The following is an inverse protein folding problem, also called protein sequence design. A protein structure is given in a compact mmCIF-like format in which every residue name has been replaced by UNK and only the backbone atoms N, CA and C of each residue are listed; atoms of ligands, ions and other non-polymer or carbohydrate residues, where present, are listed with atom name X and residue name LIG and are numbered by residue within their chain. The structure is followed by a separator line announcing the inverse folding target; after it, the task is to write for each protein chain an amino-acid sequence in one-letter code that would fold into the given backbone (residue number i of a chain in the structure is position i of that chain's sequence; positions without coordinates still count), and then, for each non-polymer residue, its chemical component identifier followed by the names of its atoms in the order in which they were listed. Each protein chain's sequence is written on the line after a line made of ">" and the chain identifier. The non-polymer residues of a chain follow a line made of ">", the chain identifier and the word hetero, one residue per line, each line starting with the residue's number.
data_IF_695010261945
#
_entry.id   IF_695010261945
#
_cell.length_a   1.000
_cell.length_b   1.000
_cell.length_c   1.000
_cell.angle_alpha   90.00
_cell.angle_beta   90.00
_cell.angle_gamma   90.00
#
_symmetry.space_group_name_H-M   'P 1'
#
loop_
_entity.id
_entity.type
_entity.pdbx_description
1 polymer ?
#
# COMPACT_ATOMS: atom_id res chain seq x y z
N UNK A 1 1.14 13.96 -7.22
CA UNK A 1 1.10 12.61 -8.06
C UNK A 1 -0.39 12.38 -7.38
N UNK A 2 -1.51 11.80 -8.76
CA UNK A 2 -2.66 11.54 -8.64
C UNK A 2 -2.74 10.18 -8.66
N UNK A 3 -2.18 9.37 -8.91
CA UNK A 3 -2.66 7.78 -8.55
C UNK A 3 -0.86 7.30 -8.30
N UNK A 4 -0.60 6.62 -7.36
CA UNK A 4 0.47 5.82 -6.70
C UNK A 4 0.51 4.11 -7.16
N UNK A 5 1.09 3.87 -8.32
CA UNK A 5 1.12 2.71 -8.68
C UNK A 5 2.19 1.64 -8.31
N UNK A 6 2.28 0.51 -7.71
CA UNK A 6 3.47 -0.33 -7.00
C UNK A 6 3.07 -1.36 -7.68
N UNK A 7 3.72 -2.40 -8.22
CA UNK A 7 3.19 -4.22 -9.00
C UNK A 7 4.50 -4.41 -9.15
N UNK A 8 5.33 -5.20 -7.69
CA UNK A 8 5.87 -5.98 -7.60
C UNK A 8 5.14 -6.86 -7.96
N UNK A 9 6.37 -8.33 -9.02
CA UNK A 9 5.30 -9.81 -8.75
C UNK A 9 5.49 -10.33 -7.31
N UNK A 10 6.58 -10.16 -6.25
CA UNK A 10 6.99 -10.28 -5.29
C UNK A 10 7.72 -9.35 -4.17
N UNK A 11 7.52 -8.88 -3.44
CA UNK A 11 8.85 -8.48 -2.17
C UNK A 11 8.28 -8.34 -1.21
N UNK A 12 9.70 -8.23 -0.13
CA UNK A 12 9.35 -8.44 1.36
C UNK A 12 8.93 -7.33 2.15
N UNK A 13 9.00 -5.91 1.78
CA UNK A 13 7.82 -4.89 1.92
C UNK A 13 8.29 -3.93 0.63
N UNK A 14 7.55 -3.38 0.58
CA UNK A 14 7.60 -1.69 -0.47
C UNK A 14 7.53 -0.45 0.61
N UNK A 15 8.66 0.07 0.87
CA UNK A 15 8.89 1.44 1.54
C UNK A 15 8.75 2.39 1.26
N UNK A 16 8.66 2.84 -0.88
CA UNK A 16 8.18 3.43 -1.33
C UNK A 16 6.68 3.39 -1.62
N UNK A 17 5.93 2.52 -1.06
CA UNK A 17 4.68 2.80 -1.04
C UNK A 17 4.07 3.24 0.28
N UNK A 18 5.10 3.13 1.59
CA UNK A 18 5.16 4.38 2.80
C UNK A 18 5.03 5.92 2.46
N UNK A 19 5.98 6.09 1.52
CA UNK A 19 6.68 7.30 1.38
C UNK A 19 6.02 8.04 0.43
N UNK A 20 5.06 7.29 -0.62
CA UNK A 20 4.27 7.75 -1.24
C UNK A 20 3.45 8.48 -0.41
N UNK A 21 2.31 7.45 0.66
CA UNK A 21 1.10 7.68 1.12
C UNK A 21 1.76 9.19 2.04
N UNK A 22 2.81 9.35 2.90
CA UNK A 22 3.50 10.52 3.20
C UNK A 22 3.70 11.75 2.86
N UNK A 23 3.69 11.77 1.81
CA UNK A 23 4.54 12.58 0.65
C UNK A 23 3.29 12.77 0.55
N UNK A 24 2.00 12.12 0.06
CA UNK A 24 1.04 12.77 -0.80
C UNK A 24 -0.58 12.22 0.13
N UNK A 25 -0.94 12.31 0.77
CA UNK A 25 -1.82 11.55 1.88
C UNK A 25 -3.63 11.82 0.62
N UNK A 26 -3.47 12.36 -0.21
CA UNK A 26 -4.82 12.65 -1.49
C UNK A 26 -4.67 11.58 -2.62
N UNK A 27 -3.35 11.42 -2.77
CA UNK A 27 -3.20 10.53 -3.87
C UNK A 27 -3.70 9.19 -3.61
N UNK A 28 -4.68 8.97 -4.99
CA UNK A 28 -5.27 7.27 -4.94
C UNK A 28 -3.84 6.23 -5.37
N UNK A 29 -3.91 5.02 -4.52
CA UNK A 29 -3.32 4.19 -4.26
C UNK A 29 -3.63 2.59 -5.28
N UNK A 30 -2.65 2.24 -5.96
CA UNK A 30 -2.68 0.69 -6.21
C UNK A 30 -1.91 0.30 -6.14
N UNK A 31 -1.86 -1.15 -5.58
CA UNK A 31 -1.03 -2.16 -5.35
C UNK A 31 -0.96 -3.27 -5.92
N UNK A 32 0.20 -4.22 -6.21
CA UNK A 32 -0.19 -5.49 -6.92
C UNK A 32 -0.46 -6.33 -5.04
N UNK A 33 -1.08 -7.26 -5.02
CA UNK A 33 -1.27 -8.55 -4.00
C UNK A 33 0.28 -9.05 -3.98
N UNK A 34 1.51 -8.88 -4.77
CA UNK A 34 2.54 -9.12 -4.53
C UNK A 34 3.26 -8.34 -3.46
N UNK A 35 2.95 -7.28 -3.05
CA UNK A 35 3.87 -5.86 -2.24
C UNK A 35 3.60 -6.83 -0.69
N UNK A 36 4.47 -6.76 -0.16
CA UNK A 36 4.73 -7.09 1.07
C UNK A 36 3.86 -6.19 1.85
N UNK A 37 3.85 -4.89 1.41
CA UNK A 37 3.12 -3.95 2.44
C UNK A 37 1.67 -3.94 2.19
N UNK A 38 1.06 -4.48 0.61
CA UNK A 38 -0.38 -4.92 0.55
C UNK A 38 -0.46 -5.91 1.35
N UNK A 39 0.43 -6.58 2.30
CA UNK A 39 0.18 -8.14 3.53
C UNK A 39 -0.20 -7.14 4.57
N UNK A 40 0.75 -6.66 4.85
CA UNK A 40 0.90 -5.42 5.84
C UNK A 40 -0.22 -4.72 6.30
N UNK A 41 -0.87 -4.26 5.41
CA UNK A 41 -2.15 -3.64 5.66
C UNK A 41 -3.32 -4.17 5.59
N UNK A 42 -3.44 -5.38 5.14
CA UNK A 42 -4.01 -6.65 4.73
C UNK A 42 -4.51 -7.45 6.23
N UNK A 43 -3.48 -7.21 6.83
CA UNK A 43 -3.65 -7.91 7.98
C UNK A 43 -3.77 -6.57 8.89
N UNK A 44 -3.44 -5.91 9.25
CA UNK A 44 -4.65 -4.47 9.88
C UNK A 44 -5.73 -3.62 9.76
N UNK A 45 -6.00 -4.44 8.33
CA UNK A 45 -7.66 -4.63 7.90
C UNK A 45 -7.96 -3.21 7.21
N UNK A 46 -6.81 -2.81 6.47
CA UNK A 46 -6.81 -1.19 5.79
C UNK A 46 -6.34 -1.35 4.01
N UNK A 47 -7.32 -2.53 3.80
CA UNK A 47 -6.92 -2.72 2.51
C UNK A 47 -8.15 -2.40 1.69
N UNK A 48 -9.29 -1.80 2.28
CA UNK A 48 -9.97 -0.68 1.93
C UNK A 48 -9.97 0.60 1.36
N UNK A 49 -8.62 0.86 1.61
CA UNK A 49 -8.77 2.48 1.51
C UNK A 49 -7.06 2.81 -0.01
N UNK A 50 -7.34 1.41 -0.81
CA UNK A 50 -6.31 1.33 -2.02
C UNK A 50 -7.13 0.27 -2.83
N UNK A 51 -6.68 0.32 -4.31
CA UNK A 51 -6.52 -0.32 -5.72
C UNK A 51 -5.64 -1.57 -5.36
N UNK A 52 -6.25 -2.88 -5.61
CA UNK A 52 -5.32 -3.84 -5.71
C UNK A 52 -5.55 -4.79 -7.44
N UNK A 53 -4.18 -4.81 -7.67
CA UNK A 53 -4.19 -5.72 -8.87
C UNK A 53 -3.85 -7.36 -8.45
N UNK A 54 -4.43 -8.28 -8.98
CA UNK A 54 -4.17 -9.32 -8.71
C UNK A 54 -3.15 -10.06 -9.31
N UNK A 55 -3.71 -9.94 -11.11
CA UNK A 55 -2.43 -10.57 -11.68
C UNK A 55 -2.40 -8.94 -12.82
N UNK A 56 -0.87 -9.07 -12.53
CA UNK A 56 -0.15 -7.77 -13.73
C UNK A 56 0.13 -7.94 -14.64
N UNK A 57 0.11 -9.74 -14.86
CA UNK A 57 0.63 -10.10 -16.43
C UNK A 57 -1.18 -10.27 -17.04
N UNK A 58 -2.28 -9.99 -16.46
CA UNK A 58 -3.36 -9.66 -17.20
C UNK A 58 -3.53 -7.85 -17.53
N UNK A 59 -3.27 -7.94 -18.92
CA UNK A 59 -3.72 -6.49 -19.06
C UNK A 59 -4.90 -5.83 -18.83
N UNK A 60 -6.24 -6.73 -19.38
CA UNK A 60 -7.46 -6.83 -19.39
C UNK A 60 -7.89 -5.72 -17.72
N UNK A 61 -7.43 -6.79 -16.84
CA UNK A 61 -7.24 -6.54 -15.48
C UNK A 61 -6.55 -5.70 -14.91
N UNK A 62 -5.27 -5.21 -15.18
CA UNK A 62 -4.36 -4.00 -14.76
C UNK A 62 -4.96 -3.02 -15.53
N UNK A 63 -5.73 -2.87 -17.01
CA UNK A 63 -6.27 -1.48 -17.14
C UNK A 63 -7.59 -1.30 -16.49
N UNK A 64 -8.48 -2.12 -16.26
CA UNK A 64 -9.62 -2.09 -15.17
C UNK A 64 -9.44 -1.53 -14.18
N UNK A 65 -8.22 -2.23 -12.96
CA UNK A 65 -7.72 -1.38 -11.92
C UNK A 65 -7.62 -0.23 -11.53
N UNK A 66 -6.59 0.25 -13.04
CA UNK A 66 -6.07 1.65 -13.27
C UNK A 66 -7.65 2.23 -13.35
N UNK A 67 -8.43 1.74 -14.45
CA UNK A 67 -9.59 3.11 -14.80
C UNK A 67 -10.28 3.43 -13.59
N UNK A 68 -10.60 2.23 -12.74
CA UNK A 68 -11.42 2.33 -10.89
C UNK A 68 -10.58 3.79 -10.65
N UNK A 69 -9.00 3.47 -9.93
CA UNK A 69 -8.64 4.10 -9.24
C UNK A 69 -8.63 5.71 -9.83
N UNK A 70 -8.72 5.80 -11.32
CA UNK A 70 -9.08 7.32 -11.51
C UNK A 70 -10.25 8.13 -11.19
N UNK A 71 -11.54 7.14 -11.42
CA UNK A 71 -13.04 6.81 -11.77
C UNK A 71 -13.56 7.08 -10.20
N UNK A 72 -13.02 6.40 -9.43
CA UNK A 72 -13.63 6.24 -8.29
C UNK A 72 -12.02 6.40 -6.97
N UNK A 73 -11.14 7.12 -6.79
CA UNK A 73 -10.37 6.95 -6.01
C UNK A 73 -10.41 6.58 -4.63
N UNK A 74 -9.74 5.75 -3.90
CA UNK A 74 -10.29 5.06 -2.25
C UNK A 74 -8.55 6.06 -1.39
N UNK A 75 -9.75 6.64 -0.31
CA UNK A 75 -8.69 7.85 0.53
C UNK A 75 -7.54 6.79 0.88
N UNK A 76 -6.74 7.30 1.07
CA UNK A 76 -5.48 6.84 1.78
C UNK A 76 -4.81 7.44 3.21
N UNK A 77 -6.28 8.62 3.64
CA UNK A 77 -5.19 9.27 4.94
C UNK A 77 -5.55 8.07 5.86
N UNK A 78 -6.03 7.29 6.05
CA UNK A 78 -6.04 6.28 7.11
C UNK A 78 -4.67 5.37 7.34
N UNK A 79 -4.54 5.06 6.21
CA UNK A 79 -2.95 4.75 5.80
C UNK A 79 -1.79 5.74 6.42
N UNK A 80 -1.92 6.68 5.82
CA UNK A 80 -1.00 7.92 6.48
C UNK A 80 -0.88 7.59 8.12
N UNK A 81 -2.32 7.73 8.61
CA UNK A 81 -2.27 7.80 10.35
C UNK A 81 -1.66 6.31 10.78
N UNK A 82 -1.86 5.43 10.15
CA UNK A 82 -1.21 4.24 10.77
C UNK A 82 0.14 4.61 10.39
N UNK A 83 0.56 4.71 9.14
CA UNK A 83 2.09 4.90 9.45
C UNK A 83 2.71 5.56 9.93
N UNK A 84 2.69 6.74 10.61
CA UNK A 84 2.82 7.57 11.25
C UNK A 84 2.78 7.38 12.74
N UNK A 85 1.91 6.17 13.20
CA UNK A 85 1.98 5.02 14.71
C UNK A 85 3.45 3.97 14.44
N UNK A 86 3.16 3.36 12.96
CA UNK A 86 4.05 2.27 13.36
C UNK A 86 5.06 2.66 12.12
N UNK A 87 5.96 3.83 12.26
CA UNK A 87 7.31 4.21 11.75
C UNK A 87 8.54 2.92 12.13
N UNK A 88 9.99 3.72 12.15
CA UNK A 88 11.34 2.37 11.67
C UNK A 88 11.24 2.24 13.14
N UNK A 89 11.46 3.73 14.40
CA UNK A 89 11.31 3.38 15.65
C UNK A 89 10.50 2.28 16.69
N UNK A 90 9.28 2.18 15.90
CA UNK A 90 8.49 1.17 16.57
C UNK A 90 8.70 -0.27 16.43
N UNK A 91 9.23 -0.01 15.06
CA UNK A 91 9.60 -1.34 14.38
C UNK A 91 11.31 -1.81 14.63
N UNK A 92 11.90 -0.87 14.99
CA UNK A 92 13.16 -1.11 15.67
C UNK A 92 13.46 -2.06 16.81
N UNK A 93 12.62 -1.01 18.12
CA UNK A 93 11.74 -1.21 19.41
C UNK A 93 11.41 -3.00 19.51
N UNK A 94 10.40 -3.45 18.21
CA UNK A 94 9.63 -4.17 17.96
C UNK A 94 10.92 -5.72 17.96
N UNK A 95 11.69 -5.34 17.12
CA UNK A 95 12.30 -6.38 16.95
C UNK A 95 13.48 -6.46 17.71
N UNK A 96 14.43 -5.55 18.33
CA UNK A 96 14.88 -5.47 19.40
C UNK A 96 14.74 -5.96 20.80
N UNK A 97 13.73 -5.58 20.93
CA UNK A 97 13.07 -5.77 22.64
C UNK A 97 11.33 -6.61 22.94
N UNK A 98 11.10 -6.76 21.22
CA UNK A 98 9.94 -7.74 21.78
C UNK A 98 10.14 -8.60 21.78
N UNK A 99 8.62 -9.09 23.00
CA UNK A 99 9.13 -10.90 23.26
C UNK A 99 8.84 -11.98 21.81
N UNK A 100 9.66 -12.97 21.69
CA UNK A 100 8.88 -13.57 20.68
C UNK A 100 7.68 -14.60 21.72
#
# INVERSE_FOLDING_TARGET
>A
MDIGVVTPVMDGMNLVVKEMIVCNPDAALILSEGAGTHHQFTENKLSHNYHVVQDIEDAEVFAQVMHEAVTQPKKVAELSEYLKENGVEKWSNEFLYGKK
#
